data_IF_716353404506
#
_entry.id   IF_716353404506
#
_cell.length_a   1.000
_cell.length_b   1.000
_cell.length_c   1.000
_cell.angle_alpha   90.00
_cell.angle_beta   90.00
_cell.angle_gamma   90.00
#
_symmetry.space_group_name_H-M   'P 1'
#
loop_
_entity.id
_entity.type
_entity.pdbx_description
1 polymer ?
#
# COMPACT_ATOMS: atom_id res chain seq x y z
N UNK A 1 -10.60 -21.58 -0.28
CA UNK A 1 -11.08 -20.20 0.44
C UNK A 1 -10.78 -19.11 -0.63
N UNK A 2 -10.95 -18.24 -1.28
CA UNK A 2 -10.73 -17.17 -1.50
C UNK A 2 -10.13 -16.07 -0.47
N UNK A 3 -9.35 -15.38 -0.70
CA UNK A 3 -8.58 -14.33 0.29
C UNK A 3 -8.92 -12.85 -0.24
N UNK A 4 -9.65 -12.22 -0.30
CA UNK A 4 -9.97 -10.60 -0.62
C UNK A 4 -9.16 -10.30 0.48
N UNK A 5 -8.45 -9.18 -0.58
CA UNK A 5 -7.07 -7.98 0.01
C UNK A 5 -7.33 -6.74 -0.62
N UNK A 6 -7.92 -5.92 0.85
CA UNK A 6 -8.12 -4.22 -0.30
C UNK A 6 -6.65 -4.29 0.13
N UNK A 7 -6.12 -2.85 -1.06
CA UNK A 7 -4.99 -2.03 -0.47
C UNK A 7 -5.49 -0.46 -0.64
N UNK A 8 -4.85 0.24 0.13
CA UNK A 8 -4.93 1.46 0.48
C UNK A 8 -3.61 1.87 0.50
N UNK A 9 -3.54 2.96 0.00
CA UNK A 9 -2.67 4.04 0.24
C UNK A 9 -3.14 5.29 1.01
N UNK A 10 -1.91 5.28 2.00
CA UNK A 10 -1.52 6.55 3.08
C UNK A 10 -0.69 7.25 2.73
N UNK A 11 -0.61 8.45 2.25
CA UNK A 11 -0.19 9.55 1.37
C UNK A 11 0.15 10.89 2.55
N UNK A 12 1.90 10.69 2.45
CA UNK A 12 2.42 11.51 3.13
C UNK A 12 3.36 12.62 1.85
N UNK A 13 3.54 13.75 2.59
CA UNK A 13 4.14 14.83 2.09
C UNK A 13 5.49 14.25 0.81
N UNK A 14 6.37 13.45 1.11
CA UNK A 14 6.93 13.69 0.12
C UNK A 14 6.97 11.43 -0.28
N UNK A 15 6.22 10.90 0.40
CA UNK A 15 6.25 9.41 0.61
C UNK A 15 4.82 8.74 0.83
N UNK A 16 4.47 7.55 0.00
CA UNK A 16 3.33 7.07 0.50
C UNK A 16 3.73 5.42 1.02
N UNK A 17 2.92 4.96 1.93
CA UNK A 17 2.98 4.08 2.19
C UNK A 17 1.71 3.24 1.73
N UNK A 18 1.29 1.82 0.99
CA UNK A 18 0.86 1.13 0.25
C UNK A 18 0.95 0.14 1.46
N UNK A 19 -0.65 -0.31 1.65
CA UNK A 19 -1.06 -1.30 2.80
C UNK A 19 -1.71 -2.20 2.17
N UNK A 20 -1.97 -3.62 1.99
CA UNK A 20 -2.23 -4.53 2.26
C UNK A 20 -3.17 -5.43 3.40
N UNK A 21 -4.42 -5.20 3.04
CA UNK A 21 -5.09 -5.42 4.21
C UNK A 21 -5.84 -6.77 4.13
N UNK A 22 -6.32 -7.82 5.51
CA UNK A 22 -7.22 -8.77 4.56
C UNK A 22 -8.71 -8.05 5.05
N UNK A 23 -9.78 -8.59 4.09
CA UNK A 23 -11.23 -7.59 3.98
C UNK A 23 -11.72 -7.82 5.01
N UNK A 24 -11.46 -9.04 6.03
CA UNK A 24 -12.40 -9.31 7.48
C UNK A 24 -11.72 -9.23 8.76
N UNK A 25 -10.57 -8.74 8.39
CA UNK A 25 -10.13 -7.85 9.82
C UNK A 25 -10.15 -6.51 10.13
N UNK A 26 -9.93 -6.65 8.88
CA UNK A 26 -9.21 -4.56 8.31
C UNK A 26 -7.48 -5.31 9.25
N UNK A 27 -7.35 -6.01 9.40
CA UNK A 27 -5.74 -5.73 9.77
C UNK A 27 -4.89 -6.20 8.85
N UNK A 28 -3.27 -5.32 8.65
CA UNK A 28 -2.31 -4.87 7.22
C UNK A 28 -1.75 -6.23 7.57
N UNK A 29 -1.92 -7.15 6.42
CA UNK A 29 -0.82 -8.19 6.27
C UNK A 29 0.24 -8.10 5.79
N UNK A 30 0.43 -7.01 5.00
CA UNK A 30 1.48 -6.22 4.47
C UNK A 30 1.63 -4.85 3.96
N UNK A 31 2.99 -4.11 4.36
CA UNK A 31 3.11 -2.58 3.66
C UNK A 31 4.51 -2.17 3.12
N UNK A 32 4.38 -1.36 2.48
CA UNK A 32 5.54 -1.04 1.55
C UNK A 32 5.73 0.74 1.79
N UNK A 33 6.56 1.11 1.99
CA UNK A 33 6.92 2.46 1.25
C UNK A 33 7.33 2.86 0.14
N UNK A 34 7.04 3.55 -0.51
CA UNK A 34 7.57 4.22 -1.46
C UNK A 34 7.71 5.58 -1.60
N UNK A 35 8.81 6.43 -2.47
CA UNK A 35 8.91 7.40 -2.76
C UNK A 35 7.95 8.19 -3.16
N UNK A 36 7.62 9.21 -2.82
CA UNK A 36 7.00 9.87 -4.85
C UNK A 36 7.71 10.23 -5.69
N UNK A 37 8.75 10.22 -5.65
CA UNK A 37 9.49 10.57 -6.41
C UNK A 37 9.90 9.20 -7.67
N UNK A 38 8.88 9.78 -8.65
CA UNK A 38 8.61 8.98 -10.08
C UNK A 38 10.02 8.85 -10.79
N UNK A 39 10.93 8.31 -10.83
CA UNK A 39 12.07 7.76 -12.09
C UNK A 39 11.70 7.59 -12.62
N UNK A 40 11.50 8.79 -13.96
CA UNK A 40 10.90 8.65 -15.60
C UNK A 40 12.53 8.02 -16.06
N UNK A 41 12.98 6.64 -16.60
CA UNK A 41 13.81 6.34 -17.76
C UNK A 41 13.56 7.21 -18.53
N UNK A 42 14.21 8.07 -19.09
CA UNK A 42 14.01 8.46 -20.54
C UNK A 42 15.23 7.31 -21.56
#
# INVERSE_FOLDING_TARGET
MKSIIYIRMDVHKNTYSLCGNNSSTGEIIAQTKCATKVKKSF
#
